data_IF_461310138093
#
_entry.id   IF_461310138093
#
_cell.length_a   1.000
_cell.length_b   1.000
_cell.length_c   1.000
_cell.angle_alpha   90.00
_cell.angle_beta   90.00
_cell.angle_gamma   90.00
#
_symmetry.space_group_name_H-M   'P 1'
#
loop_
_entity.id
_entity.type
_entity.pdbx_description
1 polymer ?
#
# COMPACT_ATOMS: atom_id res chain seq x y z
N UNK A 1 0.74 -19.95 25.79
CA UNK A 1 0.17 -18.79 25.68
C UNK A 1 0.23 -18.19 27.06
N UNK A 2 -0.45 -18.12 27.71
CA UNK A 2 -0.65 -17.28 29.39
C UNK A 2 0.24 -17.62 30.49
N UNK A 3 1.62 -18.27 30.40
CA UNK A 3 2.71 -17.86 31.01
C UNK A 3 3.10 -16.74 31.26
N UNK A 4 3.34 -16.38 32.54
CA UNK A 4 3.69 -14.83 33.08
C UNK A 4 5.39 -14.72 32.07
N UNK A 5 5.94 -15.28 32.22
CA UNK A 5 7.19 -15.46 32.04
C UNK A 5 8.00 -15.78 30.50
N UNK A 6 7.01 -16.73 29.84
CA UNK A 6 7.43 -17.59 28.47
C UNK A 6 6.19 -17.63 27.83
N UNK A 7 5.22 -16.87 27.97
CA UNK A 7 3.97 -16.68 27.14
C UNK A 7 3.67 -15.61 26.40
N UNK A 8 2.72 -15.46 25.59
CA UNK A 8 2.88 -14.32 24.72
C UNK A 8 3.29 -13.33 25.31
N UNK A 9 3.86 -12.43 25.18
CA UNK A 9 3.40 -10.55 25.69
C UNK A 9 2.20 -10.04 25.70
N UNK A 10 1.27 -10.09 26.76
CA UNK A 10 0.02 -9.69 27.40
C UNK A 10 0.07 -8.20 26.95
N UNK A 11 -0.36 -7.36 26.55
CA UNK A 11 -0.61 -6.26 26.83
C UNK A 11 -1.45 -5.91 28.05
N UNK A 12 -0.45 -5.03 28.94
CA UNK A 12 -1.24 -4.81 30.35
C UNK A 12 -2.89 -3.49 29.84
N UNK A 13 -3.09 -3.94 31.12
CA UNK A 13 -4.61 -3.27 31.25
C UNK A 13 -4.45 -1.69 30.65
N UNK A 14 -4.51 -1.47 29.14
CA UNK A 14 -5.11 -0.27 28.65
C UNK A 14 -6.66 -0.21 28.87
N UNK A 15 -6.83 0.96 29.03
CA UNK A 15 -8.27 2.09 29.31
C UNK A 15 -8.77 1.30 28.08
N UNK A 16 -10.15 0.76 27.98
CA UNK A 16 -10.49 0.22 26.58
C UNK A 16 -10.00 -1.45 26.13
N UNK A 17 -9.10 -1.69 26.33
CA UNK A 17 -8.66 -3.29 26.20
C UNK A 17 -9.21 -3.92 27.58
N UNK A 18 -9.27 -5.21 27.13
CA UNK A 18 -9.96 -6.44 27.64
C UNK A 18 -8.63 -7.44 28.40
N UNK A 19 -8.33 -7.78 29.80
CA UNK A 19 -7.21 -8.08 30.15
C UNK A 19 -6.63 -9.30 28.87
N UNK A 20 -5.82 -10.04 28.83
CA UNK A 20 -5.52 -11.23 27.72
C UNK A 20 -5.16 -10.63 26.07
N UNK A 21 -5.47 -10.03 26.06
CA UNK A 21 -5.02 -9.25 25.26
C UNK A 21 -3.42 -9.22 24.80
N UNK A 22 -3.28 -9.50 23.73
CA UNK A 22 -1.87 -9.52 22.33
C UNK A 22 -2.23 -9.15 21.23
N UNK A 23 -0.66 -8.70 20.35
CA UNK A 23 -0.63 -8.47 19.31
C UNK A 23 -0.41 -9.62 18.16
N UNK A 24 -1.58 -9.96 16.90
CA UNK A 24 -1.43 -10.85 16.44
C UNK A 24 0.02 -11.08 15.68
N UNK A 25 0.69 -10.27 15.26
CA UNK A 25 2.10 -10.89 15.05
C UNK A 25 3.27 -10.94 15.85
N UNK A 26 2.75 -10.65 17.60
CA UNK A 26 3.58 -11.36 18.64
C UNK A 26 3.43 -12.58 18.89
N UNK A 27 1.90 -12.99 18.85
CA UNK A 27 2.11 -14.74 18.66
C UNK A 27 2.51 -15.49 17.67
N UNK A 28 2.45 -14.84 16.32
CA UNK A 28 3.21 -15.86 15.37
C UNK A 28 4.58 -16.06 15.60
N UNK A 29 5.04 -14.52 15.73
CA UNK A 29 6.52 -14.88 16.06
C UNK A 29 6.73 -16.10 17.45
N UNK A 30 6.10 -15.73 18.31
CA UNK A 30 6.35 -16.62 20.11
C UNK A 30 6.06 -17.89 19.16
N UNK A 31 5.00 -18.59 18.74
CA UNK A 31 4.95 -19.52 17.80
C UNK A 31 5.81 -20.24 17.26
N UNK A 32 6.27 -19.37 16.17
CA UNK A 32 7.28 -20.05 15.45
C UNK A 32 8.88 -20.41 16.38
N UNK A 33 9.46 -19.29 17.35
CA UNK A 33 10.57 -19.61 17.96
C UNK A 33 10.54 -21.10 19.46
N UNK A 34 9.07 -20.89 20.00
CA UNK A 34 8.86 -21.67 21.16
C UNK A 34 8.33 -23.23 20.96
N UNK A 35 7.30 -23.06 19.79
CA UNK A 35 6.50 -24.09 19.89
C UNK A 35 7.43 -25.45 18.71
N UNK A 36 7.66 -26.80 19.25
CA UNK A 36 7.77 -27.50 18.73
C UNK A 36 7.12 -27.72 17.37
N UNK A 37 7.73 -28.02 16.35
CA UNK A 37 7.43 -27.89 14.93
C UNK A 37 7.28 -26.94 14.16
N UNK A 38 6.71 -26.17 14.79
CA UNK A 38 6.30 -24.82 13.62
C UNK A 38 7.54 -24.39 13.14
N UNK A 39 8.05 -24.22 11.87
CA UNK A 39 9.34 -23.71 10.96
C UNK A 39 8.55 -22.40 10.11
N UNK A 40 7.64 -22.45 10.14
CA UNK A 40 6.84 -21.26 9.43
C UNK A 40 6.49 -20.54 9.66
N UNK A 41 5.62 -19.14 9.21
CA UNK A 41 5.05 -17.91 9.42
C UNK A 41 3.51 -18.82 9.16
N UNK A 42 3.68 -19.14 8.14
CA UNK A 42 2.29 -19.49 7.94
C UNK A 42 1.81 -20.72 8.26
N UNK A 43 2.35 -21.87 8.26
CA UNK A 43 1.80 -22.49 9.80
C UNK A 43 2.06 -22.24 11.02
N UNK A 44 2.19 -20.80 11.08
CA UNK A 44 2.10 -20.45 12.75
C UNK A 44 0.50 -20.08 12.69
N UNK A 45 0.41 -19.26 11.40
CA UNK A 45 -0.74 -18.49 10.77
C UNK A 45 -2.26 -19.44 11.05
N UNK A 46 -1.68 -20.71 10.67
CA UNK A 46 -2.49 -21.88 10.52
C UNK A 46 -3.38 -22.29 11.51
N UNK A 47 -2.61 -22.35 12.87
CA UNK A 47 -2.76 -22.69 13.88
C UNK A 47 -3.69 -21.74 14.46
N UNK A 48 -3.39 -19.97 14.54
CA UNK A 48 -3.98 -19.31 14.86
C UNK A 48 -5.51 -19.19 14.13
N UNK A 49 -5.77 -19.29 13.07
CA UNK A 49 -6.98 -19.21 12.62
C UNK A 49 -7.37 -20.76 13.19
N UNK A 50 -7.07 -21.47 13.31
CA UNK A 50 -8.03 -22.86 14.20
C UNK A 50 -8.37 -22.19 15.32
N UNK A 51 -7.33 -21.81 16.26
CA UNK A 51 -7.80 -21.34 17.60
C UNK A 51 -8.85 -20.36 17.69
N UNK A 52 -9.23 -19.53 16.64
CA UNK A 52 -9.79 -18.60 15.92
C UNK A 52 -11.39 -19.49 15.74
N UNK A 53 -11.30 -20.42 15.00
CA UNK A 53 -12.62 -21.19 14.14
C UNK A 53 -13.20 -21.82 15.82
N UNK A 54 -11.94 -22.78 16.72
CA UNK A 54 -12.01 -23.45 17.97
C UNK A 54 -12.76 -21.96 19.27
N UNK A 55 -13.07 -21.09 19.11
CA UNK A 55 -13.17 -19.70 19.97
C UNK A 55 -12.49 -19.66 20.88
N UNK A 56 -11.25 -20.59 21.01
CA UNK A 56 -10.06 -20.03 22.21
C UNK A 56 -9.63 -18.59 22.38
N UNK A 57 -9.64 -17.98 20.67
CA UNK A 57 -9.59 -16.39 20.45
C UNK A 57 -10.36 -15.93 19.78
N UNK A 58 -10.51 -14.95 20.54
CA UNK A 58 -11.88 -13.65 19.56
C UNK A 58 -10.81 -12.15 19.40
N UNK A 59 -11.21 -11.85 18.92
CA UNK A 59 -10.84 -10.00 18.36
C UNK A 59 -10.94 -8.90 19.55
N UNK A 60 -10.38 -8.63 19.68
CA UNK A 60 -10.11 -7.70 21.07
C UNK A 60 -11.33 -6.76 20.96
N UNK A 61 -12.27 -6.13 19.69
CA UNK A 61 -13.80 -5.48 19.53
C UNK A 61 -14.75 -6.29 20.41
N UNK A 62 -14.30 -7.47 20.29
CA UNK A 62 -15.43 -8.49 20.89
C UNK A 62 -16.11 -9.20 19.16
N UNK A 63 -15.78 -8.88 17.67
CA UNK A 63 -16.59 -9.04 16.81
C UNK A 63 -16.17 -10.41 16.20
N UNK A 64 -17.09 -11.48 15.91
CA UNK A 64 -16.35 -12.74 15.13
C UNK A 64 -16.14 -12.65 13.75
N UNK A 65 -14.66 -12.37 13.78
CA UNK A 65 -14.05 -12.73 12.69
C UNK A 65 -13.81 -13.97 11.90
N UNK A 66 -13.99 -14.47 10.85
CA UNK A 66 -13.88 -15.42 10.05
C UNK A 66 -12.68 -15.78 9.67
N UNK A 67 -11.31 -14.51 9.62
CA UNK A 67 -9.98 -14.65 9.02
C UNK A 67 -9.27 -13.70 10.49
N UNK A 68 -8.19 -14.60 10.82
CA UNK A 68 -7.16 -14.48 11.22
C UNK A 68 -6.17 -13.65 10.83
N UNK A 69 -5.91 -12.39 11.13
CA UNK A 69 -5.07 -11.20 10.39
C UNK A 69 -3.53 -11.30 10.83
N UNK A 70 -2.68 -11.59 10.53
CA UNK A 70 -1.27 -11.48 10.73
C UNK A 70 -1.10 -9.81 10.68
N UNK A 71 -0.50 -9.48 11.91
CA UNK A 71 -0.42 -7.86 11.62
C UNK A 71 -0.32 -7.29 13.10
N UNK A 72 -0.33 -5.86 12.98
CA UNK A 72 -0.43 -5.35 14.32
C UNK A 72 -1.95 -5.02 14.24
N UNK A 73 -2.74 -6.44 15.09
CA UNK A 73 -4.18 -6.30 15.39
C UNK A 73 -4.32 -6.96 16.73
N UNK A 74 -5.47 -6.52 17.31
CA UNK A 74 -5.55 -7.01 18.68
C UNK A 74 -6.40 -8.24 18.58
N UNK A 75 -5.72 -9.50 19.42
CA UNK A 75 -6.46 -10.62 19.37
C UNK A 75 -6.62 -10.75 20.95
N UNK A 76 -7.92 -11.59 21.78
CA UNK A 76 -7.88 -11.78 23.48
C UNK A 76 -8.38 -13.27 23.34
N UNK A 77 -7.52 -13.64 24.35
CA UNK A 77 -7.62 -15.06 24.60
C UNK A 77 -8.98 -15.35 25.71
N UNK A 78 -10.21 -16.12 24.75
CA UNK A 78 -11.11 -16.17 25.88
C UNK A 78 -10.97 -17.07 27.16
N UNK A 79 -11.54 -16.94 28.17
CA UNK A 79 -11.11 -17.39 29.48
C UNK A 79 -12.78 -18.01 30.05
N UNK A 80 -12.91 -19.60 30.19
CA UNK A 80 -14.46 -19.91 30.65
C UNK A 80 -15.08 -19.46 32.04
N UNK A 81 -14.53 -18.30 31.88
CA UNK A 81 -15.79 -17.26 33.21
C UNK A 81 -16.25 -15.54 32.29
N UNK A 82 -16.34 -16.42 31.08
CA UNK A 82 -17.62 -15.87 30.57
C UNK A 82 -19.17 -16.06 30.61
N UNK A 83 -19.70 -16.29 31.37
CA UNK A 83 -20.88 -16.45 31.67
C UNK A 83 -21.88 -16.68 30.59
N UNK A 84 -22.45 -17.58 29.67
CA UNK A 84 -23.26 -18.34 28.78
C UNK A 84 -23.48 -17.41 27.63
N UNK A 85 -23.05 -17.16 26.89
CA UNK A 85 -23.45 -17.54 25.69
C UNK A 85 -24.57 -18.91 25.03
N UNK A 86 -25.57 -19.25 26.10
CA UNK A 86 -26.40 -20.16 25.14
C UNK A 86 -27.06 -19.49 24.41
N UNK A 87 -27.81 -19.64 23.63
CA UNK A 87 -28.68 -19.53 22.30
C UNK A 87 -29.88 -19.48 22.71
N UNK A 88 -30.60 -18.11 22.66
CA UNK A 88 -31.74 -18.20 22.77
C UNK A 88 -32.48 -17.21 21.86
N UNK A 89 -32.75 -17.54 20.24
CA UNK A 89 -33.71 -16.77 19.57
C UNK A 89 -34.72 -16.39 20.25
N UNK A 90 -35.55 -15.25 20.47
CA UNK A 90 -36.52 -14.28 20.31
C UNK A 90 -36.55 -12.86 20.44
N UNK A 91 -37.43 -12.10 20.12
CA UNK A 91 -36.90 -10.85 19.30
C UNK A 91 -37.25 -9.42 20.13
N UNK A 92 -36.72 -8.63 19.72
CA UNK A 92 -37.02 -7.27 20.08
C UNK A 92 -37.93 -6.96 20.87
N UNK A 93 -37.56 -6.30 22.32
CA UNK A 93 -37.79 -4.63 22.98
C UNK A 93 -36.80 -4.54 23.74
N UNK A 94 -36.18 -2.76 23.64
CA UNK A 94 -35.88 -1.90 24.71
C UNK A 94 -34.58 -2.00 25.80
N UNK A 95 -33.98 -1.00 25.39
CA UNK A 95 -33.05 -0.43 25.67
C UNK A 95 -32.42 -0.88 27.72
N UNK A 96 -31.53 -1.23 27.30
CA UNK A 96 -30.20 -1.15 28.45
C UNK A 96 -29.05 -1.79 28.61
N UNK A 97 -27.96 -1.95 28.09
CA UNK A 97 -26.77 -2.45 28.17
C UNK A 97 -25.44 -1.38 28.05
N UNK A 98 -25.07 -1.25 29.32
CA UNK A 98 -23.72 -0.92 29.13
C UNK A 98 -22.79 -1.69 28.84
N UNK A 99 -21.78 -0.65 27.72
CA UNK A 99 -20.14 -1.81 27.84
C UNK A 99 -20.06 -2.74 26.69
N UNK A 100 -21.05 -2.89 25.68
CA UNK A 100 -20.38 -2.67 23.97
C UNK A 100 -20.06 -1.37 23.42
N UNK A 101 -18.89 -1.49 23.48
CA UNK A 101 -17.88 -0.29 22.71
C UNK A 101 -18.52 -0.99 21.05
N UNK A 102 -19.13 -0.25 20.40
CA UNK A 102 -19.05 -0.33 18.90
C UNK A 102 -18.22 -0.54 17.80
N UNK A 103 -18.47 -1.61 17.54
CA UNK A 103 -17.53 -2.11 16.51
C UNK A 103 -16.08 -0.85 15.44
N UNK A 104 -17.05 -0.07 14.95
CA UNK A 104 -17.19 1.05 14.98
C UNK A 104 -16.28 2.64 15.69
N UNK A 105 -16.13 2.49 17.31
CA UNK A 105 -15.83 3.23 17.88
C UNK A 105 -14.55 2.27 18.20
N UNK A 106 -14.52 1.15 18.75
CA UNK A 106 -12.91 0.44 18.64
C UNK A 106 -12.17 0.61 17.70
N UNK A 107 -12.47 0.95 15.91
CA UNK A 107 -11.61 1.46 15.13
C UNK A 107 -11.62 2.76 14.77
N UNK A 108 -12.20 3.38 15.80
CA UNK A 108 -12.00 4.62 15.65
C UNK A 108 -10.36 5.13 16.82
N UNK A 109 -10.31 4.50 18.03
CA UNK A 109 -9.73 3.87 18.77
C UNK A 109 -8.26 3.60 18.58
N UNK A 110 -8.22 2.17 17.74
CA UNK A 110 -7.18 1.50 17.76
C UNK A 110 -6.38 1.62 16.62
N UNK A 111 -5.07 1.68 16.11
CA UNK A 111 -4.30 1.16 15.20
C UNK A 111 -4.44 -0.36 14.57
N UNK A 112 -4.54 -0.21 13.68
CA UNK A 112 -4.49 -1.92 13.31
C UNK A 112 -4.26 -1.89 11.83
N UNK A 113 -3.33 -2.44 11.79
CA UNK A 113 -2.81 -3.05 10.48
C UNK A 113 -2.12 -4.09 9.86
N UNK A 114 -2.37 -4.72 8.80
CA UNK A 114 -2.29 -5.91 8.31
C UNK A 114 -1.03 -6.21 7.80
N UNK A 115 0.25 -7.23 7.77
CA UNK A 115 0.78 -7.37 7.28
C UNK A 115 0.39 -8.46 5.97
N UNK A 116 0.63 -7.62 4.72
CA UNK A 116 0.50 -9.01 3.81
C UNK A 116 1.98 -9.57 3.15
N UNK A 117 1.83 -10.63 3.90
CA UNK A 117 2.87 -11.70 2.97
C UNK A 117 2.79 -11.68 1.49
N UNK A 118 3.29 -10.54 0.78
CA UNK A 118 3.95 -11.10 -0.39
C UNK A 118 4.28 -12.33 -0.87
N UNK A 119 3.94 -13.13 -1.66
CA UNK A 119 4.09 -14.19 -2.28
C UNK A 119 5.17 -13.95 -3.02
N UNK A 120 6.38 -14.46 -2.79
CA UNK A 120 7.73 -14.10 -3.15
C UNK A 120 7.41 -14.55 -4.97
N UNK A 121 7.23 -13.70 -6.00
CA UNK A 121 7.22 -14.66 -7.09
C UNK A 121 8.63 -15.52 -7.70
N UNK A 122 7.86 -16.37 -7.74
CA UNK A 122 9.27 -17.64 -7.73
C UNK A 122 9.75 -17.14 -9.00
N UNK A 123 9.97 -16.29 -9.58
CA UNK A 123 10.73 -16.10 -11.09
C UNK A 123 11.67 -15.30 -10.91
N UNK A 124 12.83 -14.99 -11.39
CA UNK A 124 13.46 -13.92 -12.16
C UNK A 124 13.25 -13.22 -13.25
N UNK A 125 12.25 -13.52 -14.03
CA UNK A 125 11.67 -12.63 -14.90
C UNK A 125 10.93 -11.74 -14.55
N UNK A 126 11.00 -10.68 -15.62
CA UNK A 126 9.91 -9.21 -15.36
C UNK A 126 8.64 -9.41 -15.69
N UNK A 127 7.89 -9.14 -14.50
CA UNK A 127 6.51 -8.66 -14.67
C UNK A 127 6.30 -8.64 -16.39
N UNK A 128 6.68 -7.82 -16.86
CA UNK A 128 6.44 -7.24 -18.24
C UNK A 128 6.97 -7.82 -19.46
N UNK A 129 7.74 -9.39 -18.79
CA UNK A 129 7.89 -10.18 -20.06
C UNK A 129 7.38 -11.27 -19.63
N UNK A 130 6.37 -11.84 -18.65
CA UNK A 130 5.77 -13.09 -18.60
C UNK A 130 4.69 -13.22 -19.59
N UNK A 131 4.24 -14.27 -19.73
CA UNK A 131 3.48 -15.10 -20.66
C UNK A 131 1.75 -14.26 -20.50
N UNK A 132 1.57 -14.48 -19.43
CA UNK A 132 0.85 -13.64 -18.83
C UNK A 132 0.55 -12.70 -17.45
N UNK A 133 0.08 -11.60 -17.48
CA UNK A 133 0.48 -10.03 -16.54
C UNK A 133 -0.40 -10.21 -15.31
N UNK A 134 -0.01 -10.21 -14.33
CA UNK A 134 -0.37 -10.19 -12.69
C UNK A 134 -1.11 -9.54 -12.80
N UNK A 135 -1.93 -8.41 -13.09
CA UNK A 135 -2.60 -7.41 -13.20
C UNK A 135 -4.69 -7.91 -14.07
N UNK A 136 -4.51 -9.09 -14.41
CA UNK A 136 -5.62 -9.74 -15.02
C UNK A 136 -6.32 -10.81 -13.79
N UNK A 137 -7.52 -10.24 -13.92
CA UNK A 137 -8.36 -11.41 -12.85
C UNK A 137 -8.00 -12.81 -13.23
N UNK A 138 -7.64 -13.63 -12.50
CA UNK A 138 -7.92 -14.99 -12.74
C UNK A 138 -8.84 -15.41 -13.92
N UNK A 139 -10.02 -15.27 -14.27
CA UNK A 139 -11.38 -15.42 -14.86
C UNK A 139 -11.39 -15.79 -16.54
N UNK A 140 -9.77 -15.18 -16.86
CA UNK A 140 -9.54 -15.54 -18.18
C UNK A 140 -8.26 -16.58 -17.91
N UNK A 141 -7.75 -17.33 -17.15
CA UNK A 141 -6.80 -18.48 -17.57
C UNK A 141 -7.48 -19.96 -17.49
N UNK A 142 -7.89 -20.20 -19.13
CA UNK A 142 -8.36 -21.20 -19.65
C UNK A 142 -8.03 -22.48 -18.73
N UNK A 143 -8.99 -22.95 -18.29
CA UNK A 143 -8.92 -24.55 -17.41
C UNK A 143 -7.83 -25.41 -17.42
N UNK A 144 -7.06 -25.53 -19.19
CA UNK A 144 -6.67 -26.17 -19.73
C UNK A 144 -4.94 -26.39 -19.36
N UNK A 145 -4.26 -25.39 -18.96
CA UNK A 145 -3.61 -24.90 -18.26
C UNK A 145 -2.72 -24.66 -16.94
N UNK A 146 -2.10 -26.29 -16.82
CA UNK A 146 -1.28 -26.47 -15.07
C UNK A 146 0.05 -25.48 -15.07
N UNK A 147 0.36 -24.82 -15.72
CA UNK A 147 1.37 -23.41 -16.08
C UNK A 147 0.86 -22.35 -15.32
N UNK A 148 -0.34 -22.09 -15.78
CA UNK A 148 -1.47 -20.80 -15.16
C UNK A 148 -1.17 -20.90 -14.07
N UNK A 149 -1.45 -22.02 -12.95
CA UNK A 149 -1.55 -22.07 -11.52
C UNK A 149 -0.29 -21.87 -10.79
N UNK A 150 0.66 -21.93 -11.51
CA UNK A 150 1.94 -21.14 -10.90
C UNK A 150 2.24 -20.08 -10.53
N UNK A 151 2.02 -18.80 -11.52
CA UNK A 151 1.97 -17.60 -11.89
C UNK A 151 1.03 -16.40 -11.61
N UNK A 152 -0.24 -16.88 -11.33
CA UNK A 152 -1.39 -15.65 -10.90
C UNK A 152 -2.41 -16.14 -10.23
N UNK A 153 -2.71 -16.76 -9.69
CA UNK A 153 -4.17 -17.13 -8.49
C UNK A 153 -3.70 -16.39 -7.48
N UNK A 154 -3.98 -15.44 -7.49
CA UNK A 154 -4.47 -14.87 -5.93
C UNK A 154 -4.61 -16.22 -4.95
N UNK A 155 -4.03 -16.67 -4.03
CA UNK A 155 -4.56 -17.54 -2.95
C UNK A 155 -6.17 -17.21 -2.25
N UNK A 156 -6.97 -17.88 -2.05
CA UNK A 156 -8.14 -17.85 -1.34
C UNK A 156 -7.99 -17.37 -0.35
N UNK A 157 -6.73 -17.35 0.60
CA UNK A 157 -6.40 -16.27 1.71
C UNK A 157 -6.19 -15.09 1.55
N UNK A 158 -5.78 -14.78 0.41
CA UNK A 158 -5.25 -13.72 -0.30
C UNK A 158 -6.53 -13.10 -0.53
N UNK A 159 -7.64 -13.66 -1.01
CA UNK A 159 -9.23 -12.50 -1.71
C UNK A 159 -9.80 -12.80 -0.48
N UNK A 160 -9.63 -13.62 0.57
CA UNK A 160 -10.74 -13.39 2.01
C UNK A 160 -9.82 -12.24 2.57
N UNK A 161 -8.26 -12.05 2.93
CA UNK A 161 -7.60 -10.63 3.29
C UNK A 161 -8.14 -9.76 2.76
N UNK A 162 -7.78 -9.64 1.51
CA UNK A 162 -8.25 -8.74 0.61
C UNK A 162 -9.74 -7.68 0.75
N UNK A 163 -10.76 -8.84 1.35
CA UNK A 163 -12.20 -8.52 1.75
C UNK A 163 -12.29 -7.88 2.80
N UNK A 164 -11.59 -8.52 4.23
CA UNK A 164 -12.18 -8.42 5.67
C UNK A 164 -11.28 -6.92 6.03
N UNK A 165 -9.52 -6.86 5.35
CA UNK A 165 -8.90 -5.88 5.83
C UNK A 165 -9.69 -4.63 4.90
N UNK A 166 -10.27 -2.89 5.58
CA UNK A 166 -10.22 -2.37 4.18
C UNK A 166 -8.61 -1.77 3.95
N UNK A 167 -8.88 -0.71 2.96
CA UNK A 167 -7.66 -0.30 2.59
C UNK A 167 -7.28 0.89 3.17
N UNK A 168 -8.20 2.00 3.47
CA UNK A 168 -7.95 3.05 4.56
C UNK A 168 -8.69 2.61 5.37
N UNK A 169 -8.26 3.41 6.44
CA UNK A 169 -8.78 3.42 8.10
C UNK A 169 -8.53 4.75 8.63
N UNK A 170 -9.28 4.74 9.43
CA UNK A 170 -9.72 6.20 10.09
C UNK A 170 -9.67 6.05 11.88
N UNK A 171 -8.56 6.63 12.66
CA UNK A 171 -8.40 6.44 14.02
C UNK A 171 -8.40 8.21 14.37
N UNK A 172 -8.93 8.71 15.62
CA UNK A 172 -9.36 9.84 16.27
C UNK A 172 -7.73 10.13 16.98
N UNK A 173 -7.17 10.64 17.20
CA UNK A 173 -5.97 11.12 17.94
C UNK A 173 -6.19 11.87 19.39
N UNK A 174 -5.66 12.10 19.90
CA UNK A 174 -5.41 13.10 20.84
C UNK A 174 -4.48 13.25 20.60
N UNK A 175 -3.93 14.80 20.52
CA UNK A 175 -2.60 15.42 20.62
C UNK A 175 -1.69 16.04 21.32
N UNK A 176 -2.80 16.02 22.58
CA UNK A 176 -1.79 16.57 23.84
C UNK A 176 -2.33 15.41 24.96
N UNK A 177 -1.54 14.19 24.61
CA UNK A 177 -1.43 13.32 25.10
C UNK A 177 -0.55 13.43 26.45
N UNK A 178 0.28 14.96 26.52
CA UNK A 178 0.46 14.97 28.02
C UNK A 178 0.03 16.13 28.65
N UNK A 179 -1.25 16.08 28.55
CA UNK A 179 -2.28 17.25 28.87
C UNK A 179 -1.43 18.73 28.92
N UNK A 180 -0.62 19.45 28.19
CA UNK A 180 -0.42 20.78 28.64
C UNK A 180 -1.07 21.82 28.24
N UNK A 181 -2.32 21.28 27.77
CA UNK A 181 -3.11 22.60 27.57
C UNK A 181 -4.51 22.00 28.33
N UNK A 182 -5.44 23.06 28.81
CA UNK A 182 -6.90 22.67 29.33
C UNK A 182 -7.68 22.17 28.11
N UNK A 183 -7.18 21.70 26.85
CA UNK A 183 -8.23 22.31 25.72
C UNK A 183 -7.95 20.83 25.14
N UNK A 184 -9.23 20.03 25.03
CA UNK A 184 -9.54 18.53 24.31
C UNK A 184 -8.71 19.56 22.86
N UNK A 185 -7.32 18.83 22.36
CA UNK A 185 -6.88 18.65 21.21
C UNK A 185 -7.04 17.71 20.61
N UNK A 186 -7.99 17.55 19.37
CA UNK A 186 -7.89 16.08 18.65
C UNK A 186 -7.54 16.28 17.11
N UNK A 187 -7.42 15.48 16.61
CA UNK A 187 -7.30 15.28 15.10
C UNK A 187 -7.35 14.10 14.46
N UNK A 188 -7.72 13.51 13.09
CA UNK A 188 -8.59 12.77 12.72
C UNK A 188 -7.10 11.61 11.70
N UNK A 189 -6.83 10.89 11.68
CA UNK A 189 -5.82 10.29 11.35
C UNK A 189 -5.97 9.44 10.47
N UNK A 190 -5.99 9.16 9.04
CA UNK A 190 -6.12 8.37 7.98
C UNK A 190 -4.99 7.58 7.87
N UNK A 191 -5.05 6.03 7.52
CA UNK A 191 -4.07 5.67 6.77
C UNK A 191 -3.99 4.35 6.64
N UNK A 192 -2.95 3.61 5.33
CA UNK A 192 -3.28 2.15 5.31
C UNK A 192 -3.55 1.26 6.00
N UNK A 193 -4.20 0.65 5.81
CA UNK A 193 -5.22 -0.40 6.49
C UNK A 193 -4.14 -2.07 6.62
N UNK A 194 -3.43 -2.10 5.44
CA UNK A 194 -2.09 -2.45 4.81
C UNK A 194 -0.74 -1.98 4.97
N UNK A 195 0.12 -2.92 5.57
CA UNK A 195 1.84 -2.68 4.95
C UNK A 195 2.11 -3.66 4.22
N UNK A 196 3.04 -2.88 3.24
CA UNK A 196 3.32 -3.68 2.38
C UNK A 196 5.22 -2.74 2.16
N UNK A 197 6.35 -3.99 2.04
CA UNK A 197 7.67 -3.67 2.16
C UNK A 197 7.72 -2.65 1.11
N UNK A 198 7.27 -3.30 -0.54
CA UNK A 198 7.12 -2.65 -1.95
C UNK A 198 6.63 -1.62 -2.10
N UNK A 199 5.75 -0.82 -0.87
CA UNK A 199 5.07 0.08 -1.21
C UNK A 199 5.14 1.20 -0.12
N UNK A 200 5.11 2.52 -0.73
CA UNK A 200 5.00 3.25 0.36
C UNK A 200 3.47 3.61 1.27
N UNK A 201 3.86 3.91 2.90
CA UNK A 201 2.85 3.82 3.91
C UNK A 201 2.34 5.42 4.30
N UNK A 202 1.03 5.72 4.17
CA UNK A 202 0.62 7.00 3.67
C UNK A 202 0.03 6.96 5.18
N UNK A 203 -0.07 8.32 5.95
CA UNK A 203 -0.72 8.79 7.12
C UNK A 203 -1.35 10.38 6.95
N UNK A 204 -2.25 10.54 6.70
CA UNK A 204 -2.99 11.69 6.60
C UNK A 204 -4.01 12.42 7.91
N UNK A 205 -3.46 13.56 8.44
CA UNK A 205 -3.49 14.23 9.41
C UNK A 205 -4.42 14.96 9.09
N UNK A 206 -6.01 15.33 9.40
CA UNK A 206 -7.25 15.95 9.15
C UNK A 206 -6.73 16.54 10.92
N UNK A 207 -6.72 17.98 10.86
CA UNK A 207 -7.03 18.52 11.80
C UNK A 207 -7.59 19.87 12.02
N UNK A 208 -8.15 19.92 12.33
CA UNK A 208 -9.45 21.40 12.61
C UNK A 208 -9.23 22.33 14.37
N UNK A 209 -9.45 21.18 14.98
CA UNK A 209 -9.60 21.55 16.60
C UNK A 209 -8.23 21.04 17.54
N UNK A 210 -7.16 21.49 16.71
CA UNK A 210 -5.35 21.25 17.35
C UNK A 210 -4.35 22.75 16.80
N UNK A 211 -4.13 22.96 17.81
CA UNK A 211 -3.08 23.93 17.85
C UNK A 211 -2.13 23.45 16.91
N UNK A 212 -1.20 23.87 15.89
CA UNK A 212 -0.34 23.56 14.98
C UNK A 212 0.87 23.38 15.37
N UNK A 213 1.36 24.07 16.74
CA UNK A 213 2.70 23.55 17.54
C UNK A 213 2.63 22.55 18.06
N UNK A 214 1.44 22.10 18.52
CA UNK A 214 1.18 20.95 19.43
C UNK A 214 1.43 19.71 18.27
N UNK A 215 0.55 19.86 17.29
CA UNK A 215 0.78 18.76 16.02
C UNK A 215 1.95 18.64 15.94
N UNK A 216 2.75 19.77 15.51
CA UNK A 216 4.02 19.65 15.10
C UNK A 216 5.25 18.99 15.96
N UNK A 217 4.87 18.96 17.72
CA UNK A 217 5.56 18.34 18.17
C UNK A 217 5.45 16.85 17.88
N UNK A 218 3.90 16.44 18.03
CA UNK A 218 3.89 14.87 18.35
C UNK A 218 4.66 14.16 17.00
N UNK A 219 4.25 14.88 15.70
CA UNK A 219 4.58 14.77 14.38
C UNK A 219 6.42 14.81 14.56
N UNK A 220 7.18 15.44 15.15
CA UNK A 220 8.34 15.23 15.39
C UNK A 220 8.82 13.74 16.23
N UNK A 221 7.85 13.98 17.45
CA UNK A 221 8.25 12.82 18.02
C UNK A 221 8.20 11.17 17.20
N UNK A 222 7.05 11.38 16.38
CA UNK A 222 6.64 10.29 15.20
C UNK A 222 7.92 10.25 14.76
N UNK A 223 8.74 10.92 13.57
CA UNK A 223 9.82 11.50 12.89
C UNK A 223 11.16 10.72 13.59
N UNK A 224 11.18 10.79 15.07
CA UNK A 224 12.36 10.00 15.54
C UNK A 224 11.97 8.94 16.04
N UNK A 225 10.96 8.43 16.12
CA UNK A 225 10.50 6.90 16.54
C UNK A 225 10.82 6.23 15.37
N UNK A 226 10.14 6.27 14.45
CA UNK A 226 9.80 5.78 13.13
C UNK A 226 11.62 5.51 12.62
N UNK A 227 12.64 6.67 13.17
CA UNK A 227 13.61 6.28 13.41
C UNK A 227 14.73 5.35 13.92
N UNK A 228 14.27 5.35 14.74
CA UNK A 228 14.75 4.27 15.84
C UNK A 228 14.61 2.83 15.46
N UNK A 229 13.08 2.60 14.41
CA UNK A 229 12.17 1.57 13.94
C UNK A 229 13.29 1.26 13.13
N UNK A 230 13.82 2.00 12.50
CA UNK A 230 14.49 2.11 10.58
C UNK A 230 13.65 2.30 9.37
N UNK A 231 12.72 2.87 10.01
CA UNK A 231 11.86 3.53 9.16
C UNK A 231 11.80 5.04 8.83
N UNK A 232 11.74 5.61 7.52
CA UNK A 232 11.83 6.57 7.20
C UNK A 232 10.63 7.58 7.12
N UNK A 233 10.14 8.61 7.99
CA UNK A 233 8.70 9.95 7.72
C UNK A 233 9.69 10.61 7.65
N UNK A 234 8.76 11.19 6.08
CA UNK A 234 8.88 12.73 5.49
C UNK A 234 7.38 12.82 5.06
N UNK A 235 7.62 14.34 5.41
CA UNK A 235 6.20 15.01 4.75
C UNK A 235 5.99 14.48 3.52
N UNK A 236 4.82 14.88 3.23
CA UNK A 236 4.84 15.15 1.69
C UNK A 236 3.76 15.94 1.24
N UNK A 237 3.54 16.64 0.15
CA UNK A 237 2.44 17.14 -0.13
C UNK A 237 1.46 16.58 -0.37
N UNK A 238 -0.38 16.74 -0.56
CA UNK A 238 -1.17 16.20 -0.91
C UNK A 238 -0.98 16.52 -2.31
N UNK A 239 -1.20 15.89 -3.48
CA UNK A 239 -1.13 15.63 -4.63
C UNK A 239 -0.15 16.56 -5.47
N UNK A 240 1.19 15.75 -5.06
CA UNK A 240 2.82 16.31 -5.89
C UNK A 240 2.85 16.62 -7.45
N UNK A 241 1.67 16.25 -8.39
CA UNK A 241 1.72 16.26 -9.49
C UNK A 241 -0.08 17.00 -10.01
N UNK A 242 0.06 18.57 -9.90
CA UNK A 242 -0.95 19.42 -9.96
C UNK A 242 -1.44 20.03 -11.54
N UNK A 243 -2.15 19.25 -12.17
CA UNK A 243 -2.45 19.52 -13.66
C UNK A 243 -2.89 20.98 -13.35
N UNK A 244 -2.42 21.96 -14.72
CA UNK A 244 -2.84 23.00 -14.87
C UNK A 244 -4.26 23.37 -15.08
N UNK A 245 -5.14 22.15 -15.70
CA UNK A 245 -6.70 22.07 -15.58
C UNK A 245 -7.28 21.92 -13.93
N UNK A 246 -6.48 21.80 -12.90
CA UNK A 246 -7.40 22.90 -11.56
C UNK A 246 -7.14 24.01 -11.73
N UNK A 247 -8.51 24.80 -11.41
CA UNK A 247 -8.48 25.99 -11.23
C UNK A 247 -7.95 26.68 -10.19
N UNK A 248 -6.90 25.87 -9.63
CA UNK A 248 -6.26 26.33 -8.46
C UNK A 248 -4.56 25.48 -8.49
N UNK A 249 -4.21 25.12 -9.89
CA UNK A 249 -2.82 24.33 -9.70
C UNK A 249 -1.73 25.66 -9.52
N UNK A 250 -0.98 25.18 -8.67
CA UNK A 250 -0.31 26.14 -8.48
C UNK A 250 1.11 26.15 -9.50
N UNK A 251 1.51 27.42 -10.12
CA UNK A 251 2.00 27.30 -11.25
C UNK A 251 3.59 27.11 -11.05
N UNK A 252 4.06 27.26 -9.79
CA UNK A 252 5.14 27.15 -9.21
C UNK A 252 5.66 25.20 -9.06
N UNK A 253 4.71 24.08 -9.51
CA UNK A 253 4.46 23.28 -9.31
C UNK A 253 4.80 22.67 -10.77
N UNK A 254 5.32 23.36 -11.58
CA UNK A 254 5.26 22.61 -12.62
C UNK A 254 6.10 21.06 -12.79
N UNK A 255 5.08 19.93 -13.44
CA UNK A 255 5.59 18.93 -13.36
C UNK A 255 7.15 18.60 -14.88
N UNK A 256 8.14 18.05 -14.41
CA UNK A 256 9.08 18.10 -15.08
C UNK A 256 8.81 16.59 -16.53
N UNK A 257 8.98 16.90 -17.55
CA UNK A 257 8.86 15.14 -18.28
C UNK A 257 10.15 14.61 -19.03
N UNK A 258 10.09 13.48 -18.09
CA UNK A 258 11.72 12.48 -18.85
C UNK A 258 10.84 11.99 -19.49
N UNK A 259 11.43 11.77 -21.16
CA UNK A 259 10.94 10.73 -21.99
C UNK A 259 11.52 9.84 -22.00
N UNK A 260 10.92 8.37 -22.31
CA UNK A 260 11.86 7.52 -22.40
C UNK A 260 12.18 6.57 -23.70
N UNK A 261 13.12 7.14 -24.12
CA UNK A 261 13.94 6.39 -25.77
C UNK A 261 13.53 4.65 -25.52
N UNK A 262 12.32 4.38 -26.20
CA UNK A 262 12.01 2.94 -26.67
C UNK A 262 12.94 2.78 -28.22
N UNK A 263 12.91 3.49 -29.07
CA UNK A 263 13.41 3.29 -30.16
C UNK A 263 14.76 2.90 -30.37
N UNK A 264 15.56 2.75 -29.55
CA UNK A 264 17.01 2.25 -28.88
C UNK A 264 16.48 0.20 -29.09
N UNK A 265 15.76 0.09 -28.62
CA UNK A 265 15.41 -1.43 -27.50
C UNK A 265 14.41 -2.05 -28.71
N UNK A 266 13.62 -1.07 -30.11
CA UNK A 266 13.42 -2.03 -31.20
C UNK A 266 14.31 -3.01 -32.13
N UNK A 267 13.95 -3.81 -32.68
CA UNK A 267 14.47 -5.13 -33.25
C UNK A 267 14.54 -4.38 -34.71
N UNK A 268 15.31 -4.96 -35.67
CA UNK A 268 15.38 -4.77 -36.84
C UNK A 268 14.06 -5.15 -37.38
N UNK A 269 13.26 -3.73 -37.73
CA UNK A 269 11.61 -4.38 -38.83
C UNK A 269 10.90 -4.84 -37.85
N UNK A 270 10.74 -4.38 -36.70
CA UNK A 270 9.77 -4.34 -35.80
C UNK A 270 9.08 -2.98 -35.49
N UNK A 271 8.06 -2.72 -35.07
CA UNK A 271 7.54 -1.33 -35.25
C UNK A 271 7.13 -0.67 -33.34
N UNK A 272 7.14 -2.26 -32.46
CA UNK A 272 6.54 -2.36 -31.24
C UNK A 272 7.62 -3.19 -30.02
N UNK A 273 7.88 -2.18 -29.40
CA UNK A 273 8.79 -3.18 -28.12
C UNK A 273 8.43 -4.28 -27.68
N UNK A 274 6.75 -4.71 -27.40
CA UNK A 274 6.45 -6.33 -27.14
C UNK A 274 5.28 -6.76 -28.55
N UNK A 275 5.58 -6.29 -29.59
CA UNK A 275 5.17 -7.16 -30.89
C UNK A 275 4.75 -8.93 -30.72
N UNK A 276 6.20 -9.32 -30.19
CA UNK A 276 5.63 -10.64 -29.90
C UNK A 276 4.53 -11.36 -28.68
N UNK A 277 3.58 -9.96 -28.12
CA UNK A 277 2.89 -10.41 -27.28
C UNK A 277 1.70 -10.00 -27.76
N UNK A 278 0.42 -10.14 -27.58
CA UNK A 278 -1.03 -9.43 -27.59
C UNK A 278 -1.29 -8.02 -27.52
N UNK A 279 -1.39 -7.49 -28.94
CA UNK A 279 -1.30 -6.25 -28.45
C UNK A 279 -2.32 -5.21 -27.87
N UNK A 280 -2.95 -6.35 -27.30
CA UNK A 280 -4.38 -5.47 -25.86
C UNK A 280 -3.01 -5.53 -24.86
N UNK A 281 -2.32 -5.92 -24.26
CA UNK A 281 -1.70 -6.12 -23.34
C UNK A 281 -0.32 -5.52 -23.28
N UNK A 282 0.51 -4.64 -24.41
CA UNK A 282 1.34 -3.55 -25.01
C UNK A 282 1.15 -2.29 -23.54
N UNK A 283 0.25 -1.67 -23.57
CA UNK A 283 0.03 -0.70 -22.48
C UNK A 283 -0.12 -1.24 -20.87
N UNK A 284 -0.11 -1.97 -20.68
CA UNK A 284 -0.12 -2.74 -19.32
C UNK A 284 1.52 -3.33 -18.92
N UNK A 285 2.13 -4.11 -20.35
CA UNK A 285 3.77 -4.40 -20.21
C UNK A 285 4.72 -2.96 -20.39
N UNK A 286 3.96 -2.02 -20.95
CA UNK A 286 4.57 -0.73 -21.11
C UNK A 286 4.77 -0.38 -19.51
N UNK A 287 3.62 -0.08 -18.65
CA UNK A 287 3.69 0.23 -17.83
C UNK A 287 4.41 -0.34 -16.45
N UNK A 288 4.40 -2.28 -17.04
CA UNK A 288 5.43 -2.79 -15.88
C UNK A 288 6.80 -2.99 -16.03
N UNK A 289 7.14 -2.78 -17.77
CA UNK A 289 8.78 -2.43 -17.81
C UNK A 289 8.99 -0.82 -17.16
N UNK A 290 8.06 0.24 -16.98
CA UNK A 290 8.44 1.67 -16.80
C UNK A 290 8.70 1.39 -15.48
N UNK A 291 7.61 0.78 -14.31
CA UNK A 291 7.28 0.49 -13.05
C UNK A 291 9.00 -0.33 -12.67
N UNK A 292 9.45 -1.48 -13.50
CA UNK A 292 10.41 -1.76 -13.69
C UNK A 292 11.39 -1.14 -13.11
N UNK A 293 11.90 -0.39 -14.32
CA UNK A 293 12.73 0.70 -14.38
C UNK A 293 12.69 1.63 -13.00
N UNK A 294 11.73 2.51 -12.40
CA UNK A 294 11.03 3.32 -11.64
C UNK A 294 12.22 2.66 -10.07
N UNK A 295 11.67 1.13 -10.06
CA UNK A 295 12.10 0.17 -8.93
C UNK A 295 13.93 -0.09 -8.92
N UNK A 296 14.29 -0.33 -10.03
CA UNK A 296 15.67 0.49 -9.87
C UNK A 296 16.19 1.20 -9.67
N UNK A 297 15.51 2.25 -9.58
CA UNK A 297 16.45 3.52 -9.41
C UNK A 297 15.71 3.88 -8.20
N UNK A 298 14.98 3.18 -6.80
CA UNK A 298 14.64 3.12 -5.40
C UNK A 298 13.49 3.81 -5.97
N UNK A 299 12.66 3.91 -6.55
CA UNK A 299 10.94 3.90 -6.46
C UNK A 299 10.47 3.15 -5.44
N UNK A 300 9.19 3.76 -4.99
CA UNK A 300 8.01 2.51 -4.32
C UNK A 300 7.03 2.88 -4.74
N UNK A 301 6.13 2.45 -4.77
CA UNK A 301 4.82 2.71 -5.11
C UNK A 301 3.68 3.69 -3.86
N UNK A 302 2.92 4.19 -4.57
CA UNK A 302 2.01 4.69 -3.86
C UNK A 302 0.94 4.46 -3.88
N UNK A 303 0.29 3.41 -3.90
CA UNK A 303 -1.06 3.03 -3.68
C UNK A 303 -2.19 3.03 -3.58
N UNK A 304 -2.49 4.53 -2.44
CA UNK A 304 -3.49 4.78 -1.87
C UNK A 304 -3.43 6.36 -1.99
N UNK A 305 -2.56 6.88 -2.98
CA UNK A 305 -2.97 8.73 -2.96
C UNK A 305 -4.48 8.94 -3.82
N UNK A 306 -4.98 8.05 -4.04
CA UNK A 306 -6.56 8.54 -4.69
C UNK A 306 -7.59 8.42 -4.31
N UNK A 307 -7.49 9.32 -3.07
CA UNK A 307 -8.53 10.05 -1.94
C UNK A 307 -7.98 11.40 -1.39
N UNK A 308 -7.74 12.69 -1.94
CA UNK A 308 -8.24 13.71 -2.06
C UNK A 308 -9.23 13.75 -1.63
N UNK A 309 -9.87 14.41 -0.25
CA UNK A 309 -11.07 15.32 0.03
C UNK A 309 -11.74 16.24 -1.18
N UNK A 310 -12.39 15.94 -1.53
CA UNK A 310 -13.22 16.81 -2.81
C UNK A 310 -12.65 16.55 -4.48
N UNK A 311 -11.42 15.90 -4.33
CA UNK A 311 -11.07 15.76 -6.09
C UNK A 311 -11.08 14.80 -6.76
N UNK A 312 -11.80 14.47 -7.84
CA UNK A 312 -11.52 13.43 -8.39
C UNK A 312 -9.83 13.03 -8.80
N UNK A 313 -9.40 11.98 -8.14
CA UNK A 313 -7.96 11.80 -8.38
C UNK A 313 -7.72 11.30 -9.48
N UNK A 314 -6.86 11.42 -10.25
CA UNK A 314 -6.60 10.84 -11.65
C UNK A 314 -6.09 9.61 -11.54
N UNK A 315 -6.42 8.52 -11.94
CA UNK A 315 -6.30 7.05 -11.39
C UNK A 315 -4.59 6.59 -12.27
N UNK A 316 -3.79 7.81 -12.25
CA UNK A 316 -2.37 7.89 -12.87
C UNK A 316 -1.44 7.42 -11.63
N UNK A 317 -0.89 6.01 -11.86
CA UNK A 317 0.32 4.96 -10.90
C UNK A 317 1.16 6.56 -10.44
N UNK A 318 1.34 6.94 -9.07
CA UNK A 318 2.60 7.50 -8.46
C UNK A 318 3.53 7.03 -7.88
N UNK A 319 4.29 6.76 -7.71
CA UNK A 319 5.87 6.74 -7.33
C UNK A 319 6.34 7.53 -6.12
N UNK A 320 6.61 7.46 -5.10
CA UNK A 320 7.92 7.76 -4.49
C UNK A 320 9.66 7.13 -4.13
N UNK A 321 10.56 8.11 -4.13
CA UNK A 321 11.73 7.31 -4.20
C UNK A 321 12.02 7.14 -2.51
N UNK A 322 12.65 6.29 -2.33
CA UNK A 322 12.41 5.66 -0.78
C UNK A 322 13.54 6.67 0.06
N UNK A 323 13.80 7.63 -0.29
CA UNK A 323 14.58 8.96 0.50
C UNK A 323 13.85 10.21 0.68
N UNK A 324 12.70 10.11 0.34
CA UNK A 324 11.54 10.63 0.09
C UNK A 324 11.51 12.15 -0.94
N UNK A 325 12.38 12.56 -0.94
CA UNK A 325 12.94 13.44 -1.94
C UNK A 325 12.27 13.74 -3.50
N UNK A 326 11.30 12.79 -3.99
CA UNK A 326 11.47 12.91 -5.42
C UNK A 326 10.04 12.09 -5.27
N UNK A 327 9.27 12.49 -6.34
CA UNK A 327 8.26 11.43 -6.82
C UNK A 327 8.14 11.62 -7.99
N UNK A 328 7.25 10.29 -8.81
CA UNK A 328 7.31 10.10 -9.76
C UNK A 328 5.89 9.63 -10.83
N UNK A 329 5.51 10.14 -11.21
CA UNK A 329 4.18 9.24 -11.63
C UNK A 329 4.26 9.18 -13.45
N UNK A 330 3.81 8.02 -13.89
CA UNK A 330 3.63 7.92 -15.03
C UNK A 330 2.40 8.64 -15.83
N UNK A 331 2.58 8.70 -16.94
CA UNK A 331 1.83 9.75 -17.52
C UNK A 331 0.29 9.50 -18.57
N UNK A 332 -0.04 7.91 -18.41
CA UNK A 332 -1.12 7.53 -18.90
C UNK A 332 -1.73 6.82 -17.28
N UNK A 333 -3.47 7.20 -17.04
CA UNK A 333 -3.77 6.35 -16.33
C UNK A 333 -4.20 4.57 -16.30
N UNK A 334 -4.29 3.86 -15.32
CA UNK A 334 -4.85 2.60 -15.39
C UNK A 334 -5.83 2.12 -15.98
N UNK A 335 -6.21 2.26 -17.04
CA UNK A 335 -7.43 1.40 -17.84
C UNK A 335 -8.10 1.08 -16.85
N UNK A 336 -9.29 0.96 -16.45
CA UNK A 336 -10.15 0.31 -15.76
C UNK A 336 -10.64 -0.63 -16.98
N UNK A 337 -10.69 -2.07 -16.71
CA UNK A 337 -10.89 -2.82 -17.73
C UNK A 337 -12.68 -2.58 -16.76
N UNK A 338 -13.38 -1.85 -17.84
CA UNK A 338 -14.94 -1.74 -17.13
C UNK A 338 -15.54 -2.18 -18.80
N UNK A 339 -15.93 -3.39 -18.74
CA UNK A 339 -16.31 -3.61 -20.02
C UNK A 339 -17.96 -2.55 -20.22
N UNK A 340 -17.62 -2.34 -21.83
CA UNK A 340 -18.97 -1.57 -22.22
C UNK A 340 -18.72 0.14 -21.55
N UNK A 341 -18.06 0.95 -22.48
CA UNK A 341 -18.76 2.10 -22.98
C UNK A 341 -20.32 1.61 -23.29
N UNK A 342 -21.66 1.77 -22.69
CA UNK A 342 -22.55 2.06 -23.48
C UNK A 342 -22.73 4.06 -23.53
N UNK A 343 -22.09 4.05 -24.78
CA UNK A 343 -22.30 4.98 -25.85
C UNK A 343 -23.88 5.57 -25.36
N UNK A 344 -24.04 6.32 -24.55
CA UNK A 344 -25.42 7.24 -24.37
C UNK A 344 -25.24 8.36 -25.37
N UNK A 345 -25.35 7.91 -26.14
CA UNK A 345 -26.03 9.24 -27.49
C UNK A 345 -26.56 10.49 -26.87
N UNK A 346 -26.45 11.27 -26.45
CA UNK A 346 -27.16 12.45 -26.88
C UNK A 346 -26.09 14.02 -26.19
N UNK A 347 -25.30 14.30 -26.85
CA UNK A 347 -25.12 16.10 -26.54
C UNK A 347 -24.35 16.59 -27.67
N UNK A 348 -25.17 17.02 -28.67
CA UNK A 348 -24.68 18.44 -29.88
C UNK A 348 -24.33 19.81 -28.90
N UNK A 349 -23.01 19.54 -28.52
CA UNK A 349 -22.38 21.19 -28.22
C UNK A 349 -20.88 20.85 -27.76
N UNK A 350 -19.95 21.54 -28.39
CA UNK A 350 -18.90 21.86 -27.89
C UNK A 350 -17.44 20.99 -27.50
N UNK A 351 -16.63 20.55 -28.47
CA UNK A 351 -15.21 20.78 -27.81
C UNK A 351 -14.66 20.51 -29.31
N UNK A 352 -13.52 21.66 -29.61
CA UNK A 352 -12.63 21.67 -29.60
C UNK A 352 -11.69 21.40 -28.62
N UNK A 353 -12.00 19.88 -28.47
CA UNK A 353 -10.73 19.50 -27.16
C UNK A 353 -9.60 18.34 -27.79
N UNK A 354 -8.54 18.98 -28.57
CA UNK A 354 -7.76 18.10 -29.16
C UNK A 354 -6.93 18.55 -27.42
N UNK A 355 -7.68 18.04 -26.55
CA UNK A 355 -7.25 17.40 -25.16
C UNK A 355 -6.46 16.24 -24.93
N UNK A 356 -6.37 15.58 -26.01
CA UNK A 356 -5.47 14.34 -25.75
C UNK A 356 -3.75 14.97 -25.85
N UNK A 357 -3.70 14.58 -24.59
CA UNK A 357 -2.29 14.14 -24.50
C UNK A 357 -2.33 12.83 -24.81
N UNK A 358 -1.12 13.05 -26.01
CA UNK A 358 -0.49 12.01 -26.85
C UNK A 358 0.29 11.21 -25.81
N UNK A 359 0.12 9.98 -25.74
CA UNK A 359 -0.17 8.81 -24.59
C UNK A 359 1.87 8.84 -25.01
N UNK A 360 2.89 10.21 -24.17
CA UNK A 360 3.60 9.98 -24.86
C UNK A 360 4.89 8.66 -23.56
N UNK A 361 5.34 8.17 -23.83
CA UNK A 361 6.08 7.61 -22.82
C UNK A 361 7.58 8.01 -22.52
N UNK A 362 7.14 7.80 -21.15
CA UNK A 362 7.98 8.97 -20.13
C UNK A 362 7.63 8.79 -18.78
N UNK A 363 8.28 9.73 -17.91
CA UNK A 363 7.73 10.01 -16.66
C UNK A 363 7.43 11.61 -16.66
N UNK A 364 6.71 12.01 -15.49
CA UNK A 364 6.39 13.02 -14.42
C UNK A 364 6.94 12.84 -13.25
N UNK A 365 7.88 14.01 -13.22
CA UNK A 365 8.74 14.35 -11.92
C UNK A 365 8.53 15.45 -11.61
N UNK A 366 8.33 15.15 -10.15
CA UNK A 366 8.37 16.63 -9.32
C UNK A 366 9.17 15.96 -7.61
N UNK A 367 9.68 17.44 -7.49
CA UNK A 367 10.34 17.24 -6.12
C UNK A 367 9.69 17.35 -4.81
N UNK A 368 10.18 16.98 -3.89
CA UNK A 368 9.01 17.18 -2.15
C UNK A 368 9.34 18.20 -2.12
N UNK A 369 8.71 19.17 -2.19
CA UNK A 369 8.90 20.81 -1.45
C UNK A 369 8.73 20.73 -0.11
N UNK A 370 8.04 19.37 0.68
CA UNK A 370 8.04 19.79 2.08
C UNK A 370 9.06 18.99 2.91
N UNK A 371 10.33 18.70 2.10
CA UNK A 371 11.19 18.14 3.08
C UNK A 371 12.33 18.86 2.84
N UNK A 372 11.71 19.87 4.13
CA UNK A 372 12.90 20.79 4.83
C UNK A 372 13.78 20.74 5.06
N UNK A 373 14.74 21.60 5.64
CA UNK A 373 16.03 20.85 6.73
C UNK A 373 15.78 20.15 8.24
N UNK A 374 14.51 20.41 8.60
CA UNK A 374 14.28 19.77 9.88
C UNK A 374 13.85 18.32 9.89
N UNK A 375 13.20 17.89 8.30
CA UNK A 375 12.99 16.62 8.12
C UNK A 375 14.05 15.41 7.97
N UNK A 376 15.15 16.11 7.43
CA UNK A 376 16.06 15.27 6.65
C UNK A 376 16.73 14.48 7.58
N UNK A 377 17.37 13.57 7.21
CA UNK A 377 18.17 12.42 7.91
C UNK A 377 19.27 11.43 7.12
N UNK A 378 20.19 10.69 7.85
CA UNK A 378 21.12 10.66 6.31
C UNK A 378 20.41 9.58 5.59
N UNK A 379 19.13 8.81 5.85
CA UNK A 379 18.58 8.21 4.72
C UNK A 379 18.12 9.66 3.57
N UNK A 380 17.52 10.34 3.88
CA UNK A 380 17.27 11.55 2.89
C UNK A 380 18.01 11.94 1.44
N UNK A 381 19.77 12.04 2.12
CA UNK A 381 20.56 12.16 1.37
C UNK A 381 21.01 13.65 1.44
N UNK A 382 22.26 14.49 0.79
CA UNK A 382 22.53 15.13 0.64
C UNK A 382 21.43 16.34 -0.30
N UNK A 383 21.20 17.76 -0.10
CA UNK A 383 20.51 18.66 -0.96
C UNK A 383 20.77 18.51 -2.39
N UNK A 384 21.31 18.04 -2.69
CA UNK A 384 22.17 17.87 -4.01
C UNK A 384 21.69 16.57 -4.64
N UNK A 385 21.51 15.39 -3.65
CA UNK A 385 21.28 14.14 -4.38
C UNK A 385 19.87 14.17 -5.21
N UNK A 386 18.74 14.76 -4.73
CA UNK A 386 17.48 14.95 -5.85
C UNK A 386 18.20 15.11 -7.46
N UNK A 387 18.97 16.34 -7.59
CA UNK A 387 19.30 16.67 -9.05
C UNK A 387 20.04 15.16 -9.74
N UNK A 388 21.15 15.02 -8.91
CA UNK A 388 22.04 14.12 -9.07
C UNK A 388 21.47 12.98 -9.77
N UNK A 389 20.27 12.33 -8.70
CA UNK A 389 19.25 11.58 -9.56
C UNK A 389 18.50 11.48 -10.44
N UNK A 390 17.80 12.81 -10.45
CA UNK A 390 16.99 13.35 -11.92
C UNK A 390 18.29 13.25 -13.03
N UNK A 391 19.36 13.76 -13.06
CA UNK A 391 20.64 13.80 -14.11
C UNK A 391 20.73 12.41 -14.58
N UNK A 392 21.29 11.06 -13.46
CA UNK A 392 21.03 9.82 -13.85
C UNK A 392 20.09 9.28 -14.27
N UNK A 393 19.05 9.53 -13.95
CA UNK A 393 17.43 9.22 -14.41
C UNK A 393 17.01 8.99 -15.55
N UNK A 394 17.39 10.58 -15.95
CA UNK A 394 17.28 10.97 -17.72
C UNK A 394 18.51 10.46 -18.77
N UNK A 395 19.41 10.38 -18.20
CA UNK A 395 20.78 9.77 -18.60
C UNK A 395 20.40 8.19 -18.99
N UNK A 396 20.08 7.88 -18.14
CA UNK A 396 19.37 6.23 -18.30
C UNK A 396 18.23 6.30 -19.23
N UNK A 397 17.31 7.06 -19.13
CA UNK A 397 15.82 6.94 -20.20
C UNK A 397 16.63 7.48 -21.39
N UNK A 398 17.67 7.85 -21.87
CA UNK A 398 17.89 8.35 -23.28
C UNK A 398 18.78 7.36 -23.86
N UNK A 399 19.37 6.69 -22.73
CA UNK A 399 20.19 5.52 -23.47
C UNK A 399 21.46 5.95 -23.38
N UNK A 400 22.18 6.51 -22.64
CA UNK A 400 23.37 6.80 -22.37
C UNK A 400 24.21 5.99 -21.80
N UNK A 401 25.09 5.81 -22.66
CA UNK A 401 26.89 4.71 -22.63
C UNK A 401 25.79 2.99 -22.64
N UNK A 402 24.18 3.40 -23.63
CA UNK A 402 23.64 2.22 -23.72
C UNK A 402 23.18 0.84 -22.30
N UNK A 403 22.90 1.89 -21.42
CA UNK A 403 22.48 1.67 -19.68
C UNK A 403 20.87 0.79 -19.90
N UNK A 404 20.16 1.68 -20.84
CA UNK A 404 18.93 1.44 -20.84
C UNK A 404 18.73 0.07 -21.78
N UNK A 405 19.79 -0.22 -23.16
CA UNK A 405 19.50 -1.44 -23.86
C UNK A 405 20.09 -2.47 -23.09
N UNK A 406 21.20 -2.36 -21.79
CA UNK A 406 22.07 -3.27 -21.00
C UNK A 406 20.58 -3.56 -20.22
N UNK A 407 20.20 -2.80 -19.99
CA UNK A 407 19.30 -3.31 -18.55
C UNK A 407 18.03 -4.26 -19.59
N UNK A 408 17.16 -3.88 -20.52
CA UNK A 408 16.51 -4.35 -21.57
C UNK A 408 17.13 -5.67 -21.90
N UNK A 409 17.95 -6.18 -22.25
CA UNK A 409 18.73 -7.09 -22.70
C UNK A 409 18.90 -8.29 -21.18
N UNK A 410 19.35 -7.86 -20.22
CA UNK A 410 19.23 -8.25 -18.81
C UNK A 410 18.37 -9.04 -18.96
N UNK A 411 17.32 -8.20 -18.99
CA UNK A 411 15.48 -8.91 -18.80
C UNK A 411 15.34 -9.91 -19.63
N UNK A 412 15.85 -9.42 -20.80
CA UNK A 412 15.44 -10.36 -22.05
C UNK A 412 16.37 -11.98 -21.76
N UNK A 413 17.35 -12.20 -21.19
CA UNK A 413 18.28 -13.02 -20.47
C UNK A 413 18.06 -14.01 -19.43
N UNK A 414 17.14 -13.05 -18.70
CA UNK A 414 16.26 -13.75 -17.62
C UNK A 414 15.29 -14.47 -17.83
N UNK A 415 14.63 -13.74 -18.98
CA UNK A 415 13.04 -14.71 -19.73
C UNK A 415 13.90 -15.96 -20.32
N UNK A 416 14.90 -16.21 -21.33
CA UNK A 416 15.66 -17.31 -21.86
C UNK A 416 16.34 -17.95 -21.25
N UNK A 417 16.76 -17.42 -19.83
CA UNK A 417 17.07 -18.71 -19.05
C UNK A 417 16.57 -19.39 -17.98
N UNK A 418 15.38 -18.46 -18.02
CA UNK A 418 13.74 -19.59 -17.34
C UNK A 418 13.19 -20.30 -18.45
N UNK A 419 12.78 -19.82 -19.74
CA UNK A 419 12.46 -21.31 -20.78
C UNK A 419 13.02 -22.26 -20.59
N UNK A 420 11.91 -23.45 -20.14
CA UNK A 420 12.65 -24.68 -20.06
C UNK A 420 13.09 -25.54 -21.43
#
# INVERSE_FOLDING_TARGET
MKHPSTGVQLLSEQKGLSPYCFISAEVVHWLVNHVEGIQTQAMAIDIMQKMLEEQLITHASGEAWRTFIYGFYFYKIVTDKEPDRVAMQQPATTWHTAGVDDFASFQRKWFEVAFVAEELVHSEIPAFLLPWLPSRPASYASRHSSFSRSFGGRSQAAALLAATVPEQRTVTLDVDVNNRTDRLEWCSCYYHGNFSLNAAFEIKLHWMAVTAAVLFEMVQGWHRKATSCGFLLVPVLEGPFALPSYLYGDPLRAQLFIPLNISCLLKEGSEHLFDSFEPETYWDRMHLFQEAIAHRFGFVQDKYSASAFNFPAENKPQYIHVTGTVFLQLPYSKRKFSGQQRRRRNSTSSTNQNMFCEERVGYNWAYNTMLTKTWRSSATGDEKFADRLLKDFTDFCINRDNRLVTFWTSCLEKMHASAP
#
